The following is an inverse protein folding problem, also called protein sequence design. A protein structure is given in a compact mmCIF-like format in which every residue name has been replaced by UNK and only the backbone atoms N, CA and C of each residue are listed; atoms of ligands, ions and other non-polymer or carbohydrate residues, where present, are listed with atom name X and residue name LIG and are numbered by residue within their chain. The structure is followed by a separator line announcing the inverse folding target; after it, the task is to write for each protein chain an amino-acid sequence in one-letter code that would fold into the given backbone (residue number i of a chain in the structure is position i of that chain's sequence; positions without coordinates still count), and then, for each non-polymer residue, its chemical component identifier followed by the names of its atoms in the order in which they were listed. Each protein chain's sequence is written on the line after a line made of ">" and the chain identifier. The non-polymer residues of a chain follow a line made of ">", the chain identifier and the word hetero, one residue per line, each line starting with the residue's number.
data_IF_653853033359
#
_entry.id   IF_653853033359
#
_cell.length_a   1.000
_cell.length_b   1.000
_cell.length_c   1.000
_cell.angle_alpha   90.00
_cell.angle_beta   90.00
_cell.angle_gamma   90.00
#
_symmetry.space_group_name_H-M   'P 1'
#
loop_
_entity.id
_entity.type
_entity.pdbx_description
1 polymer ?
#
# COMPACT_ATOMS: atom_id res chain seq x y z
N UNK A 1 19.11 -39.88 39.11
CA UNK A 1 18.12 -39.17 37.95
C UNK A 1 17.92 -39.22 36.91
N UNK A 2 17.48 -40.07 36.29
CA UNK A 2 17.14 -41.07 35.00
C UNK A 2 17.42 -39.87 34.00
N UNK A 3 17.41 -40.11 32.73
CA UNK A 3 17.93 -39.94 31.48
C UNK A 3 16.55 -39.88 30.91
N UNK A 4 15.34 -39.95 31.59
CA UNK A 4 14.09 -39.68 30.75
C UNK A 4 13.18 -38.48 31.40
N UNK A 5 14.03 -38.08 32.24
CA UNK A 5 13.74 -36.89 32.70
C UNK A 5 13.69 -35.44 31.85
N UNK A 6 15.08 -35.83 31.53
CA UNK A 6 15.89 -34.40 30.82
C UNK A 6 15.25 -34.58 29.13
N UNK A 7 14.40 -35.15 28.80
CA UNK A 7 14.05 -35.31 27.15
C UNK A 7 12.74 -34.73 27.33
N UNK A 8 11.83 -34.83 28.33
CA UNK A 8 10.21 -34.10 28.93
C UNK A 8 10.62 -32.62 28.72
N UNK A 9 11.67 -32.53 29.13
CA UNK A 9 11.58 -31.17 29.71
C UNK A 9 12.70 -30.16 28.36
N UNK A 10 13.34 -30.79 27.60
CA UNK A 10 13.54 -30.32 25.89
C UNK A 10 11.96 -30.07 24.94
N UNK A 11 11.13 -30.72 25.33
CA UNK A 11 9.88 -30.64 23.93
C UNK A 11 9.09 -29.67 24.97
N UNK A 12 8.75 -29.42 26.03
CA UNK A 12 8.25 -28.64 26.59
C UNK A 12 7.79 -27.41 26.27
N UNK A 13 9.37 -27.01 25.37
CA UNK A 13 10.07 -25.32 25.00
C UNK A 13 9.97 -25.09 23.99
N UNK A 14 9.01 -25.55 22.88
CA UNK A 14 9.05 -25.94 21.49
C UNK A 14 8.17 -25.50 21.04
N UNK A 15 6.85 -25.04 21.64
CA UNK A 15 6.19 -24.66 21.35
C UNK A 15 5.52 -23.04 21.69
N UNK A 16 6.81 -22.47 21.52
CA UNK A 16 5.97 -20.95 20.80
C UNK A 16 5.16 -20.81 19.60
N UNK A 17 3.92 -20.39 20.59
CA UNK A 17 2.96 -20.45 19.37
C UNK A 17 3.32 -19.36 18.23
N UNK A 18 3.50 -19.19 17.42
CA UNK A 18 3.15 -18.08 16.54
C UNK A 18 2.18 -16.84 16.75
N UNK A 19 2.29 -15.79 17.20
CA UNK A 19 1.31 -15.28 17.40
C UNK A 19 0.81 -15.00 16.26
N UNK A 20 -0.70 -14.76 15.55
CA UNK A 20 -0.75 -14.95 14.08
C UNK A 20 -0.36 -13.32 14.17
N UNK A 21 -0.01 -12.96 12.59
CA UNK A 21 0.63 -11.91 12.16
C UNK A 21 -0.38 -11.10 12.21
N UNK A 22 -0.62 -9.40 12.80
CA UNK A 22 -1.51 -8.69 12.85
C UNK A 22 -1.78 -8.53 11.24
N UNK A 23 -3.39 -8.30 11.07
CA UNK A 23 -3.32 -8.01 9.92
C UNK A 23 -3.10 -6.09 10.05
N UNK A 24 -2.43 -5.79 8.45
CA UNK A 24 -2.45 -4.25 8.55
C UNK A 24 -3.00 -3.80 8.31
N UNK A 25 -3.22 -2.17 8.89
CA UNK A 25 -4.57 -1.14 9.39
C UNK A 25 -4.19 -0.22 7.91
N UNK A 26 -4.94 -0.41 7.30
CA UNK A 26 -5.14 0.87 6.41
C UNK A 26 -6.00 1.51 6.07
N UNK A 27 -6.17 2.87 6.64
CA UNK A 27 -7.06 4.29 6.36
C UNK A 27 -6.99 4.37 4.81
N UNK A 28 -8.86 3.88 4.78
CA UNK A 28 -9.07 4.77 3.90
C UNK A 28 -9.58 5.99 3.55
N UNK A 29 -9.17 6.62 3.05
CA UNK A 29 -8.91 8.61 3.12
C UNK A 29 -9.67 8.83 1.96
N UNK A 30 -11.07 9.43 1.91
CA UNK A 30 -11.43 10.10 0.59
C UNK A 30 -12.70 11.02 1.07
N UNK A 31 -13.09 12.06 0.45
CA UNK A 31 -14.21 12.68 0.48
C UNK A 31 -15.47 12.31 0.24
N UNK A 32 -15.31 11.42 -0.82
CA UNK A 32 -16.42 10.52 -0.74
C UNK A 32 -16.35 8.84 -0.83
N UNK A 33 -17.26 8.06 -0.91
CA UNK A 33 -16.97 6.67 -0.81
C UNK A 33 -15.79 6.21 0.05
N UNK A 34 -15.47 6.39 0.81
CA UNK A 34 -14.77 5.47 1.62
C UNK A 34 -15.09 4.06 2.29
N UNK A 35 -16.35 4.85 2.48
CA UNK A 35 -16.80 3.52 3.48
C UNK A 35 -17.37 1.98 2.43
N UNK A 36 -17.60 2.39 1.49
CA UNK A 36 -17.92 1.63 -0.17
C UNK A 36 -16.32 1.10 -0.19
N UNK A 37 -15.66 1.75 -0.57
CA UNK A 37 -14.12 1.31 -1.04
C UNK A 37 -13.59 0.49 0.28
N UNK A 38 -13.75 0.56 1.32
CA UNK A 38 -13.35 0.34 2.84
C UNK A 38 -14.25 -1.63 2.44
N UNK A 39 -15.63 -1.68 2.62
CA UNK A 39 -16.17 -2.67 2.48
C UNK A 39 -15.55 -3.65 1.57
N UNK A 40 -15.45 -2.94 0.23
CA UNK A 40 -15.10 -3.68 -1.23
C UNK A 40 -13.80 -4.60 -0.58
N UNK A 41 -13.11 -3.77 -0.45
CA UNK A 41 -11.05 -4.44 -0.14
C UNK A 41 -11.47 -5.10 1.18
N UNK A 42 -12.21 -4.73 2.24
CA UNK A 42 -12.36 -6.15 3.38
C UNK A 42 -12.61 -7.40 2.74
N UNK A 43 -14.07 -7.37 1.87
CA UNK A 43 -13.88 -8.57 0.88
C UNK A 43 -13.43 -9.12 0.50
N UNK A 44 -12.77 -8.34 -0.29
CA UNK A 44 -11.55 -9.03 -1.66
C UNK A 44 -10.58 -9.03 -1.67
N UNK A 45 -9.30 -8.52 -0.37
CA UNK A 45 -8.08 -8.48 0.06
C UNK A 45 -7.90 -8.98 1.22
N UNK A 46 -7.50 -9.93 1.28
CA UNK A 46 -7.68 -10.97 3.01
C UNK A 46 -5.75 -9.84 3.33
N UNK A 47 -5.63 -10.57 4.96
CA UNK A 47 -4.58 -10.20 5.43
C UNK A 47 -4.31 -8.38 5.96
N UNK A 48 -6.06 -7.97 5.32
CA UNK A 48 -5.86 -6.42 5.52
C UNK A 48 -6.83 -5.98 6.59
N UNK A 49 -6.69 -4.89 7.34
CA UNK A 49 -8.18 -4.23 7.57
C UNK A 49 -8.20 -2.85 7.19
N UNK A 50 -9.29 -2.63 6.50
CA UNK A 50 -9.25 -1.06 5.91
C UNK A 50 -10.84 -0.57 6.62
N UNK A 51 -9.97 0.78 6.75
CA UNK A 51 -11.08 1.25 7.91
C UNK A 51 -11.14 2.47 6.83
N UNK A 52 -12.88 2.97 6.82
CA UNK A 52 -13.06 4.29 6.01
C UNK A 52 -12.72 5.39 6.59
N UNK A 53 -12.25 6.67 6.37
CA UNK A 53 -12.19 7.78 7.12
C UNK A 53 -12.61 8.92 5.79
N UNK A 54 -14.02 9.35 6.50
CA UNK A 54 -14.33 10.50 5.24
C UNK A 54 -13.68 12.19 6.10
N UNK A 55 -13.00 12.33 4.99
CA UNK A 55 -12.72 13.83 5.30
C UNK A 55 -12.39 15.52 4.73
N UNK A 56 -14.33 14.83 3.88
CA UNK A 56 -15.33 15.87 3.32
C UNK A 56 -15.28 17.24 4.50
N UNK A 57 -15.45 17.32 5.16
CA UNK A 57 -15.17 18.11 6.44
C UNK A 57 -14.70 18.37 7.71
N UNK A 58 -13.20 17.20 7.75
CA UNK A 58 -12.36 17.10 8.67
C UNK A 58 -10.92 16.55 8.48
N UNK A 59 -10.00 17.16 8.84
CA UNK A 59 -8.62 16.25 9.17
C UNK A 59 -8.46 15.47 10.31
N UNK A 60 -8.56 14.02 10.65
CA UNK A 60 -7.43 13.57 11.40
C UNK A 60 -6.57 14.27 12.02
N UNK A 61 -6.25 13.97 13.22
CA UNK A 61 -4.59 14.40 13.55
C UNK A 61 -3.51 13.34 13.54
N UNK A 62 -2.32 13.54 13.30
CA UNK A 62 -1.15 12.80 12.74
C UNK A 62 -1.01 12.11 13.52
N UNK A 63 -1.25 12.38 14.67
CA UNK A 63 -1.01 11.35 16.07
C UNK A 63 -2.17 10.11 16.24
N UNK A 64 -3.39 10.46 15.60
CA UNK A 64 -4.58 9.49 15.59
C UNK A 64 -4.27 9.18 14.37
N UNK A 65 -4.33 9.10 13.25
CA UNK A 65 -3.27 8.51 12.13
C UNK A 65 -2.41 7.44 12.21
N UNK A 66 -0.85 8.07 13.13
CA UNK A 66 0.02 7.23 13.67
C UNK A 66 -0.44 5.99 14.35
N UNK A 67 -1.41 6.09 15.48
CA UNK A 67 -1.89 5.14 16.24
C UNK A 67 -2.35 4.51 16.02
N UNK A 68 -3.30 4.73 15.03
CA UNK A 68 -4.45 3.55 14.32
C UNK A 68 -3.72 2.68 13.21
N UNK A 69 -3.00 3.70 12.48
CA UNK A 69 -2.75 2.88 10.67
C UNK A 69 -1.47 2.59 10.61
N UNK A 70 -1.30 1.60 9.72
CA UNK A 70 0.06 1.14 9.36
C UNK A 70 0.39 1.60 7.67
N UNK A 71 -0.68 1.84 6.85
CA UNK A 71 -1.04 2.47 5.11
C UNK A 71 -2.01 3.60 5.74
N UNK A 72 -1.67 4.64 4.90
CA UNK A 72 -2.94 5.47 4.03
C UNK A 72 -3.16 4.73 2.66
N UNK A 73 -4.41 4.87 2.00
CA UNK A 73 -5.12 4.72 0.85
C UNK A 73 -6.19 6.20 0.69
N UNK A 74 -5.30 6.79 -0.02
CA UNK A 74 -6.10 8.08 -0.66
C UNK A 74 -6.65 8.20 -1.98
N UNK A 75 -7.48 8.39 -2.47
CA UNK A 75 -8.99 8.81 -3.44
C UNK A 75 -9.40 9.66 -3.37
N UNK A 76 -10.10 10.43 -4.25
CA UNK A 76 -10.45 11.79 -4.16
C UNK A 76 -12.32 11.41 -5.57
N UNK A 77 -13.50 11.72 -5.00
CA UNK A 77 -14.52 11.40 -5.89
C UNK A 77 -15.31 12.59 -5.85
N UNK A 78 -15.13 13.69 -5.20
CA UNK A 78 -15.49 14.68 -4.96
C UNK A 78 -15.06 15.81 -5.07
N UNK A 79 -15.57 16.59 -4.03
CA UNK A 79 -14.80 18.11 -3.53
C UNK A 79 -14.18 18.17 -2.05
N UNK A 80 -13.30 18.33 -1.97
CA UNK A 80 -12.79 17.98 -0.21
C UNK A 80 -12.68 19.87 0.14
N UNK A 81 -13.00 19.91 1.36
CA UNK A 81 -13.78 21.22 2.31
C UNK A 81 -12.05 21.83 1.88
N UNK A 82 -11.55 21.17 1.76
CA UNK A 82 -9.30 21.27 2.35
C UNK A 82 -8.62 20.51 1.88
N UNK A 83 -8.28 20.00 0.56
CA UNK A 83 -7.39 19.82 0.04
C UNK A 83 -5.91 19.81 0.32
N UNK A 84 -5.54 21.11 0.90
CA UNK A 84 -4.33 21.33 0.50
C UNK A 84 -4.11 20.69 2.37
N UNK A 85 -4.56 20.84 2.99
CA UNK A 85 -4.83 20.22 5.04
C UNK A 85 -5.24 18.50 5.08
N UNK A 86 -5.57 18.10 3.90
CA UNK A 86 -5.66 16.61 3.70
C UNK A 86 -4.40 15.94 2.90
N UNK A 87 -3.78 16.58 2.20
CA UNK A 87 -2.42 16.60 1.54
C UNK A 87 -1.28 16.87 2.33
N UNK A 88 -1.26 17.86 3.32
CA UNK A 88 -0.36 18.30 4.00
C UNK A 88 -0.23 16.99 5.34
N UNK A 89 -1.13 16.69 5.76
CA UNK A 89 -1.61 14.94 6.73
C UNK A 89 -0.69 14.28 6.26
N UNK A 90 -1.04 13.66 4.82
CA UNK A 90 -1.06 12.55 4.40
C UNK A 90 0.53 12.50 4.15
N UNK A 91 0.84 13.84 3.15
CA UNK A 91 2.32 13.74 3.85
C UNK A 91 3.30 13.74 5.25
N UNK A 92 2.53 14.46 5.93
CA UNK A 92 3.16 13.98 7.54
C UNK A 92 3.31 12.61 7.63
N UNK A 93 2.24 11.66 7.32
CA UNK A 93 2.55 10.54 7.80
C UNK A 93 3.54 9.68 6.80
N UNK A 94 3.27 10.04 5.38
CA UNK A 94 4.40 9.61 4.75
C UNK A 94 5.72 9.96 5.40
N UNK A 95 5.97 10.99 5.46
CA UNK A 95 7.31 11.28 6.20
C UNK A 95 7.99 10.75 7.57
N UNK A 96 6.49 9.96 8.36
CA UNK A 96 6.80 9.93 9.40
C UNK A 96 7.43 8.20 9.52
N UNK A 97 7.65 7.79 7.82
CA UNK A 97 7.71 6.60 7.82
C UNK A 97 6.75 5.39 7.26
N UNK A 98 5.27 5.96 7.27
CA UNK A 98 4.28 5.33 7.56
C UNK A 98 4.24 5.34 5.53
N UNK A 99 3.85 4.65 5.03
CA UNK A 99 3.65 4.43 3.17
C UNK A 99 2.02 4.96 2.99
N UNK A 100 2.05 5.44 2.11
CA UNK A 100 0.95 6.23 1.23
C UNK A 100 0.42 4.98 -0.15
N UNK A 101 -0.95 5.29 -0.40
CA UNK A 101 -0.87 4.57 -1.56
C UNK A 101 -2.63 5.67 -2.13
N UNK A 102 -1.57 6.18 -3.30
CA UNK A 102 -2.60 7.10 -4.00
C UNK A 102 -3.51 5.68 -4.77
N UNK A 103 -4.67 6.53 -5.09
CA UNK A 103 -6.08 5.98 -6.33
C UNK A 103 -6.35 7.13 -6.80
N UNK A 104 -6.39 7.08 -8.08
CA UNK A 104 -7.24 7.71 -8.87
C UNK A 104 -8.86 8.23 -8.66
N UNK A 105 -8.90 9.28 -8.02
CA UNK A 105 -8.86 10.85 -8.70
C UNK A 105 -7.57 11.66 -7.90
N UNK A 106 -7.08 11.47 -6.98
CA UNK A 106 -6.48 12.28 -5.87
C UNK A 106 -5.94 13.70 -6.72
N UNK A 107 -5.59 13.16 -8.46
CA UNK A 107 -5.34 14.11 -8.68
C UNK A 107 -5.87 15.03 -10.03
N UNK A 108 -7.20 15.29 -9.41
CA UNK A 108 -8.13 16.38 -9.99
C UNK A 108 -7.63 17.42 -9.24
N UNK A 109 -7.82 17.10 -7.95
CA UNK A 109 -7.43 18.54 -6.57
C UNK A 109 -5.65 19.24 -6.52
N UNK A 110 -5.32 18.23 -8.22
CA UNK A 110 -3.90 18.85 -7.74
C UNK A 110 -3.65 20.20 -8.00
N UNK A 111 -2.65 21.05 -7.81
CA UNK A 111 -2.48 22.74 -8.17
C UNK A 111 -1.84 23.07 -9.42
N UNK A 112 -1.30 21.73 -10.05
CA UNK A 112 -0.97 21.79 -11.83
C UNK A 112 -1.81 21.39 -12.63
N UNK A 113 -3.32 20.68 -11.91
CA UNK A 113 -4.34 20.71 -12.69
C UNK A 113 -5.17 21.44 -13.30
N UNK A 114 -5.56 21.60 -14.55
CA UNK A 114 -6.24 22.56 -15.32
C UNK A 114 -7.38 21.78 -15.55
N UNK A 115 -8.29 21.23 -14.59
CA UNK A 115 -9.73 20.51 -14.20
C UNK A 115 -10.01 21.08 -13.53
N UNK A 116 -9.75 22.02 -12.70
CA UNK A 116 -10.78 22.61 -11.77
C UNK A 116 -12.08 22.77 -11.91
N UNK A 117 -12.54 22.43 -12.34
CA UNK A 117 -14.01 22.06 -13.17
C UNK A 117 -14.70 21.92 -12.10
N UNK A 118 -14.70 20.66 -11.47
CA UNK A 118 -15.13 20.29 -10.08
C UNK A 118 -15.25 20.73 -8.61
N UNK A 119 -14.12 21.93 -8.24
CA UNK A 119 -13.65 22.58 -7.71
C UNK A 119 -13.97 23.77 -7.66
N UNK A 120 -14.88 24.43 -6.45
CA UNK A 120 -15.35 25.51 -6.95
C UNK A 120 -13.83 26.27 -6.75
N UNK A 121 -13.78 27.57 -7.25
CA UNK A 121 -12.88 28.79 -6.87
C UNK A 121 -12.42 29.02 -5.83
N UNK A 122 -13.40 28.99 -4.83
CA UNK A 122 -13.09 29.61 -3.40
C UNK A 122 -13.06 28.55 -2.60
N UNK A 123 -12.70 27.35 -2.80
CA UNK A 123 -12.52 26.18 -1.30
C UNK A 123 -11.01 26.06 -1.90
N UNK A 124 -10.08 25.89 -1.14
CA UNK A 124 -8.56 25.51 -1.00
C UNK A 124 -8.47 24.21 -2.13
N UNK A 125 -7.74 24.19 -3.00
CA UNK A 125 -7.43 23.18 -3.78
C UNK A 125 -5.59 22.82 -4.24
N UNK A 126 -5.21 21.68 -4.49
CA UNK A 126 -3.94 21.68 -4.44
C UNK A 126 -4.10 20.54 -3.52
N UNK A 127 -2.38 19.77 -3.50
CA UNK A 127 -2.94 18.97 -2.45
C UNK A 127 -1.27 19.14 -1.48
N UNK A 128 -0.37 20.38 -1.52
CA UNK A 128 0.16 20.85 -0.60
C UNK A 128 1.21 20.45 -0.57
N UNK A 129 1.83 19.79 0.27
CA UNK A 129 3.19 18.74 0.89
C UNK A 129 3.44 17.78 0.12
N UNK A 130 2.14 17.22 0.05
CA UNK A 130 1.61 15.84 -0.72
C UNK A 130 2.24 15.89 -2.14
N UNK A 131 2.54 16.77 -3.14
CA UNK A 131 2.82 16.81 -4.63
C UNK A 131 4.21 17.34 -4.28
N UNK A 132 5.02 17.67 -3.31
CA UNK A 132 6.31 17.13 -3.15
C UNK A 132 6.99 15.84 -2.90
N UNK A 133 6.76 15.21 -2.80
CA UNK A 133 7.17 13.93 -2.53
C UNK A 133 6.22 12.87 -3.38
N UNK A 134 4.59 12.50 -3.87
CA UNK A 134 3.91 12.08 -5.08
C UNK A 134 4.70 11.43 -6.14
N UNK A 135 4.00 10.78 -6.60
CA UNK A 135 5.28 10.09 -7.92
C UNK A 135 4.98 10.96 -9.14
N UNK A 136 3.27 11.47 -9.22
CA UNK A 136 3.25 12.11 -10.57
C UNK A 136 2.68 13.28 -10.57
N UNK A 137 2.20 13.77 -11.99
CA UNK A 137 1.97 14.83 -12.17
C UNK A 137 0.40 14.78 -12.98
N UNK A 138 -0.78 15.46 -13.20
CA UNK A 138 -1.75 15.19 -14.09
C UNK A 138 -1.15 15.59 -15.36
N UNK A 139 -1.49 15.36 -16.12
CA UNK A 139 -0.94 15.70 -18.22
C UNK A 139 -1.81 17.32 -18.38
N UNK A 140 -2.13 17.57 -17.23
CA UNK A 140 -2.99 19.41 -17.55
C UNK A 140 -4.14 18.92 -17.92
N UNK A 141 -5.02 18.41 -17.82
CA UNK A 141 -6.40 18.35 -18.35
C UNK A 141 -7.04 17.45 -17.29
N UNK A 142 -6.82 17.26 -15.85
CA UNK A 142 -7.28 16.31 -15.08
C UNK A 142 -7.64 14.70 -15.49
N UNK A 143 -8.19 14.02 -14.27
CA UNK A 143 -8.30 12.73 -15.03
C UNK A 143 -8.96 11.76 -15.91
N UNK A 144 -8.06 11.34 -16.71
CA UNK A 144 -8.99 10.57 -18.24
C UNK A 144 -9.84 9.52 -17.69
N UNK A 145 -11.42 9.95 -17.89
CA UNK A 145 -12.37 9.27 -18.25
C UNK A 145 -11.98 8.31 -20.18
N UNK A 146 -11.41 7.22 -20.21
CA UNK A 146 -11.27 6.64 -21.02
C UNK A 146 -10.99 5.14 -20.60
N UNK A 147 -11.19 4.15 -21.64
CA UNK A 147 -10.72 2.86 -22.45
C UNK A 147 -9.29 2.70 -21.78
N UNK A 148 -8.80 2.28 -20.89
CA UNK A 148 -7.67 1.96 -20.41
C UNK A 148 -7.11 0.65 -20.41
N UNK A 149 -5.93 -0.47 -20.97
CA UNK A 149 -5.52 -1.18 -21.15
C UNK A 149 -4.12 -1.36 -20.69
N UNK A 150 -3.37 -2.30 -19.79
CA UNK A 150 -2.15 -2.19 -19.25
C UNK A 150 -1.05 -2.84 -20.51
N UNK A 151 -0.19 -2.02 -20.53
CA UNK A 151 0.46 -2.60 -21.65
C UNK A 151 1.69 -3.72 -21.04
N UNK A 152 1.20 -4.63 -21.68
CA UNK A 152 1.97 -6.26 -20.83
C UNK A 152 3.45 -5.78 -21.29
N UNK A 153 3.65 -5.70 -22.53
CA UNK A 153 5.32 -4.99 -22.39
C UNK A 153 6.11 -4.25 -21.42
N UNK A 154 5.05 -3.25 -20.98
CA UNK A 154 5.47 -2.42 -19.90
C UNK A 154 6.07 -2.76 -18.39
N UNK A 155 5.37 -4.14 -18.05
CA UNK A 155 4.93 -4.89 -16.77
C UNK A 155 6.84 -5.28 -16.26
N UNK A 156 7.46 -4.13 -15.55
CA UNK A 156 8.35 -4.77 -14.72
C UNK A 156 8.49 -6.36 -13.81
N UNK A 157 9.53 -6.77 -13.92
CA UNK A 157 9.51 -7.51 -12.49
C UNK A 157 9.54 -6.99 -11.11
N UNK A 158 8.32 -6.58 -10.33
CA UNK A 158 8.39 -6.06 -9.33
C UNK A 158 7.67 -6.13 -8.65
N UNK A 159 7.70 -6.20 -6.89
CA UNK A 159 6.57 -6.48 -6.12
C UNK A 159 5.50 -5.85 -6.21
N UNK A 160 5.10 -4.71 -6.88
CA UNK A 160 3.94 -4.32 -7.23
C UNK A 160 3.10 -4.79 -8.38
N UNK A 161 3.68 -5.34 -9.68
CA UNK A 161 3.80 -6.33 -10.55
C UNK A 161 3.45 -7.81 -10.57
N UNK A 162 3.56 -8.26 -9.01
CA UNK A 162 3.99 -9.76 -8.86
C UNK A 162 2.54 -10.56 -9.37
N UNK A 163 2.65 -11.38 -10.00
CA UNK A 163 1.76 -12.02 -10.61
C UNK A 163 0.63 -11.40 -11.38
N UNK A 164 0.95 -9.72 -11.99
CA UNK A 164 -0.04 -8.76 -12.97
C UNK A 164 0.06 -9.37 -14.19
N UNK A 165 -0.61 -9.52 -14.67
CA UNK A 165 -0.48 -10.06 -16.28
C UNK A 165 -1.45 -8.99 -17.13
N UNK A 166 -2.76 -8.59 -16.92
CA UNK A 166 -3.38 -8.02 -17.39
C UNK A 166 -4.42 -6.91 -16.37
N UNK A 167 -4.64 -5.73 -16.66
CA UNK A 167 -5.12 -5.04 -15.58
C UNK A 167 -6.75 -3.81 -16.66
N UNK A 168 -7.71 -3.91 -17.13
CA UNK A 168 -8.27 -2.69 -17.76
C UNK A 168 -9.07 -2.02 -16.94
N UNK A 169 -9.87 -0.86 -17.58
CA UNK A 169 -10.56 0.34 -17.42
C UNK A 169 -11.56 0.06 -18.58
N UNK A 170 -12.66 -0.44 -18.41
CA UNK A 170 -13.37 -1.05 -19.51
C UNK A 170 -14.45 -0.41 -20.64
N UNK A 171 -14.22 1.59 -19.90
CA UNK A 171 -15.44 2.09 -20.53
C UNK A 171 -14.85 3.36 -20.61
N UNK A 172 -15.15 4.31 -21.16
CA UNK A 172 -15.05 6.13 -21.03
C UNK A 172 -15.83 6.82 -20.32
N UNK A 173 -16.00 7.99 -20.08
CA UNK A 173 -17.27 8.74 -19.78
C UNK A 173 -18.72 8.61 -19.73
N UNK A 174 -19.36 8.61 -18.83
CA UNK A 174 -19.38 8.03 -17.44
C UNK A 174 -18.32 7.19 -17.70
N UNK A 175 -17.46 6.86 -17.02
CA UNK A 175 -17.03 5.23 -16.57
C UNK A 175 -15.83 5.40 -15.80
N UNK A 176 -14.88 4.24 -15.70
CA UNK A 176 -13.73 4.29 -14.69
C UNK A 176 -13.13 5.27 -14.87
N UNK A 177 -12.39 5.93 -13.42
CA UNK A 177 -11.59 6.56 -13.57
C UNK A 177 -10.09 5.68 -13.49
N UNK A 178 -9.20 5.73 -15.07
CA UNK A 178 -7.86 5.56 -15.07
C UNK A 178 -6.91 6.20 -15.91
N UNK A 179 -6.09 6.63 -15.49
CA UNK A 179 -4.89 7.05 -16.13
C UNK A 179 -4.75 8.57 -16.24
N UNK A 180 -4.47 9.75 -17.13
CA UNK A 180 -4.23 10.91 -16.93
C UNK A 180 -3.45 11.32 -16.43
N UNK A 181 -1.86 10.71 -15.84
CA UNK A 181 -0.79 11.14 -15.42
C UNK A 181 0.23 11.45 -16.22
N UNK A 182 1.43 12.03 -15.60
CA UNK A 182 2.41 11.94 -15.50
C UNK A 182 3.75 11.69 -14.77
N UNK A 183 4.33 10.69 -15.10
CA UNK A 183 5.90 10.96 -14.20
C UNK A 183 6.75 11.46 -13.71
N UNK A 184 6.73 12.04 -12.67
CA UNK A 184 7.89 13.32 -11.80
C UNK A 184 9.11 12.50 -11.75
N UNK A 185 10.09 13.59 -12.37
CA UNK A 185 11.46 13.32 -12.16
C UNK A 185 11.58 12.38 -10.49
N UNK A 186 12.50 10.96 -10.85
CA UNK A 186 12.99 10.24 -9.55
C UNK A 186 11.63 9.34 -9.31
N UNK A 187 10.59 9.32 -10.08
CA UNK A 187 9.47 8.25 -9.98
C UNK A 187 10.08 7.27 -10.64
N UNK A 188 9.39 5.74 -9.79
CA UNK A 188 10.31 4.51 -10.81
C UNK A 188 8.57 3.88 -11.08
N UNK A 189 8.55 4.14 -12.59
CA UNK A 189 6.62 3.29 -13.23
C UNK A 189 7.33 1.65 -13.55
N UNK A 190 6.48 1.00 -12.80
CA UNK A 190 6.39 -0.36 -13.39
C UNK A 190 5.46 -0.98 -13.87
N UNK A 191 4.81 -0.08 -14.56
CA UNK A 191 3.66 -0.60 -15.53
C UNK A 191 3.03 0.78 -15.96
N UNK A 192 2.59 0.24 -17.45
CA UNK A 192 2.25 1.60 -18.34
C UNK A 192 1.11 1.55 -18.46
N UNK A 193 0.19 2.23 -18.62
CA UNK A 193 -1.57 1.80 -19.61
C UNK A 193 -0.34 2.10 -21.46
N UNK A 194 -1.47 1.18 -21.90
CA UNK A 194 -1.45 1.26 -23.58
C UNK A 194 -0.89 2.45 -24.45
N UNK A 195 -2.29 2.96 -23.72
CA UNK A 195 -2.79 4.33 -24.35
C UNK A 195 -2.26 5.36 -24.05
N UNK A 196 -1.42 6.47 -24.26
CA UNK A 196 -0.64 7.85 -23.73
C UNK A 196 -1.28 8.30 -23.31
N UNK A 197 -0.97 9.26 -22.54
CA UNK A 197 -1.80 10.78 -21.59
C UNK A 197 -2.15 11.64 -22.39
N UNK A 198 -2.50 12.45 -22.41
CA UNK A 198 -3.58 13.67 -23.23
C UNK A 198 -2.44 14.34 -23.96
N UNK A 199 -0.89 14.06 -23.44
CA UNK A 199 0.46 15.30 -24.00
C UNK A 199 1.26 14.10 -24.53
N UNK A 200 0.29 12.89 -25.70
CA UNK A 200 1.19 11.80 -26.13
C UNK A 200 2.13 10.80 -25.17
N UNK A 201 2.59 11.33 -24.11
CA UNK A 201 3.63 10.49 -23.10
C UNK A 201 3.20 9.13 -22.33
N UNK A 202 3.84 8.74 -22.07
CA UNK A 202 3.66 7.10 -21.02
C UNK A 202 2.70 7.61 -19.83
N UNK A 203 2.03 7.03 -20.14
CA UNK A 203 0.48 7.31 -18.42
C UNK A 203 1.22 6.32 -17.54
N UNK A 204 1.42 6.29 -16.55
CA UNK A 204 1.83 5.55 -15.51
C UNK A 204 0.91 4.55 -15.23
N UNK A 205 0.08 3.18 -15.09
CA UNK A 205 -0.74 2.05 -14.47
C UNK A 205 -0.25 2.16 -13.06
N UNK A 206 0.92 1.90 -12.41
CA UNK A 206 1.57 1.54 -11.23
C UNK A 206 2.86 2.25 -11.49
N UNK A 207 2.97 2.85 -10.51
CA UNK A 207 4.38 3.77 -9.84
C UNK A 207 4.51 4.08 -8.95
N UNK A 208 5.41 4.38 -8.30
CA UNK A 208 6.16 4.39 -6.75
C UNK A 208 7.04 5.57 -7.50
N UNK A 209 7.14 6.61 -5.86
CA UNK A 209 8.00 7.34 -5.30
C UNK A 209 8.90 7.11 -4.08
N UNK A 210 10.53 7.18 -3.97
CA UNK A 210 10.92 7.03 -2.62
C UNK A 210 11.84 8.31 -2.49
N UNK A 211 11.21 8.91 -1.10
CA UNK A 211 12.84 9.74 -1.07
C UNK A 211 13.13 9.55 0.83
N UNK A 212 13.88 10.47 0.95
CA UNK A 212 14.45 9.69 2.14
C UNK A 212 14.10 9.82 3.49
N UNK A 213 12.64 10.24 3.69
CA UNK A 213 11.66 9.99 4.53
C UNK A 213 10.16 9.38 4.34
N UNK A 214 10.42 9.24 3.03
CA UNK A 214 8.46 8.51 2.30
C UNK A 214 8.63 7.57 1.08
N UNK A 215 7.55 6.84 1.32
CA UNK A 215 7.24 5.98 0.00
C UNK A 215 5.79 6.53 -0.37
N UNK A 216 5.66 6.45 -1.60
CA UNK A 216 4.19 7.19 -1.95
C UNK A 216 3.88 6.38 -3.23
N UNK A 217 3.22 5.50 -3.14
CA UNK A 217 2.79 4.24 -4.07
C UNK A 217 1.41 5.06 -5.24
N UNK A 218 1.41 5.24 -6.55
CA UNK A 218 0.31 5.41 -7.19
C UNK A 218 0.07 4.00 -8.11
N UNK A 219 -1.06 4.03 -7.86
CA UNK A 219 -2.20 3.08 -8.83
C UNK A 219 -3.12 4.02 -9.51
N UNK A 220 -2.90 3.88 -11.11
CA UNK A 220 -3.55 4.45 -11.62
C UNK A 220 -4.63 4.72 -12.57
N UNK A 221 -6.06 3.90 -11.11
CA UNK A 221 -7.14 3.47 -11.77
C UNK A 221 -7.90 3.92 -10.29
N UNK A 222 -8.82 3.46 -10.37
CA UNK A 222 -9.65 4.01 -9.00
C UNK A 222 -10.21 3.00 -8.18
N UNK A 223 -10.08 2.94 -6.71
CA UNK A 223 -10.91 2.06 -6.19
C UNK A 223 -11.84 2.10 -6.44
N UNK A 224 -12.27 0.73 -6.22
CA UNK A 224 -13.96 -0.57 -5.93
C UNK A 224 -14.96 0.42 -5.21
N UNK A 225 -15.65 1.51 -5.75
CA UNK A 225 -16.72 1.78 -5.09
C UNK A 225 -18.21 2.20 -6.19
N UNK A 226 -19.24 1.45 -5.83
CA UNK A 226 -20.14 2.02 -6.72
C UNK A 226 -20.65 3.13 -6.67
N UNK A 227 -20.35 4.23 -7.85
CA UNK A 227 -20.84 5.28 -7.81
C UNK A 227 -22.59 4.92 -8.55
N UNK A 228 -23.91 5.18 -8.08
CA UNK A 228 -25.27 5.58 -8.80
C UNK A 228 -25.05 4.77 -10.07
N UNK A 229 -26.10 3.90 -10.25
CA UNK A 229 -26.37 2.48 -9.27
C UNK A 229 -24.32 1.38 -10.38
N UNK A 230 -23.91 2.36 -11.00
CA UNK A 230 -22.92 1.24 -12.20
C UNK A 230 -21.94 1.81 -12.43
N UNK A 231 -20.70 3.09 -11.88
CA UNK A 231 -19.62 3.19 -12.54
C UNK A 231 -18.26 2.73 -11.38
N UNK A 232 -17.29 2.70 -11.87
CA UNK A 232 -16.34 2.22 -10.74
C UNK A 232 -16.70 0.96 -10.46
N UNK A 233 -17.30 0.08 -10.95
CA UNK A 233 -17.31 -1.54 -10.06
C UNK A 233 -16.31 -2.57 -10.82
N UNK A 234 -15.62 -3.64 -9.99
CA UNK A 234 -15.10 -4.77 -10.86
C UNK A 234 -15.97 -5.45 -11.78
N UNK A 235 -15.41 -6.23 -12.54
CA UNK A 235 -16.37 -6.88 -13.18
C UNK A 235 -16.99 -6.26 -14.12
N UNK A 236 -17.56 -5.01 -14.07
CA UNK A 236 -18.39 -3.92 -15.19
C UNK A 236 -17.79 -2.96 -15.64
N UNK A 237 -16.87 -2.19 -14.96
CA UNK A 237 -15.53 -0.93 -15.24
C UNK A 237 -14.38 -1.30 -14.76
N UNK A 238 -13.86 -2.28 -14.49
CA UNK A 238 -12.21 -2.86 -14.04
C UNK A 238 -12.57 -4.55 -14.59
N UNK A 239 -10.84 -4.75 -14.84
CA UNK A 239 -11.14 -5.89 -15.13
C UNK A 239 -10.19 -6.72 -14.89
N UNK A 240 -9.21 -7.69 -15.46
CA UNK A 240 -7.88 -8.48 -14.89
C UNK A 240 -7.74 -8.52 -13.66
N UNK A 241 -6.66 -8.34 -13.11
CA UNK A 241 -5.63 -8.45 -12.26
C UNK A 241 -6.14 -7.32 -10.74
N UNK A 242 -7.03 -6.44 -11.17
CA UNK A 242 -7.18 -5.36 -10.60
C UNK A 242 -6.80 -5.12 -9.06
N UNK A 243 -8.02 -6.34 -8.34
CA UNK A 243 -7.62 -6.61 -6.66
C UNK A 243 -6.17 -7.00 -6.03
N UNK A 244 -5.33 -8.02 -7.20
CA UNK A 244 -4.19 -8.15 -6.87
C UNK A 244 -2.94 -7.25 -7.24
N UNK A 245 -3.38 -5.95 -8.04
CA UNK A 245 -2.72 -4.81 -8.01
C UNK A 245 -2.32 -3.88 -6.79
N UNK A 246 -4.04 -3.84 -6.02
CA UNK A 246 -3.71 -3.26 -5.22
C UNK A 246 -3.34 -3.68 -3.98
N UNK A 247 -3.78 -5.17 -3.33
CA UNK A 247 -3.35 -6.02 -2.96
C UNK A 247 -1.74 -6.16 -3.08
N UNK A 248 -1.06 -6.07 -4.18
CA UNK A 248 0.14 -6.02 -4.36
C UNK A 248 0.91 -4.45 -4.03
N UNK A 249 0.25 -3.34 -3.87
CA UNK A 249 0.82 -1.71 -3.61
C UNK A 249 0.40 -1.94 -1.82
N UNK A 250 -0.46 -2.48 -1.66
CA UNK A 250 -0.74 -2.60 0.16
C UNK A 250 0.69 -3.71 0.97
N UNK A 251 1.04 -5.23 0.33
CA UNK A 251 2.14 -5.64 0.24
C UNK A 251 3.36 -5.18 0.22
N UNK A 252 3.77 -4.18 -0.67
CA UNK A 252 4.89 -3.55 -0.69
C UNK A 252 4.85 -2.53 -0.08
N UNK A 253 3.97 -1.56 0.66
CA UNK A 253 3.67 -0.32 1.69
C UNK A 253 3.90 -1.38 2.66
N UNK A 254 3.42 -2.44 3.36
CA UNK A 254 3.63 -3.19 4.47
C UNK A 254 5.22 -3.54 4.37
N UNK A 255 5.90 -3.40 3.32
CA UNK A 255 7.19 -3.68 3.66
C UNK A 255 7.87 -2.64 3.46
N UNK A 256 7.66 -1.61 4.37
CA UNK A 256 8.52 0.07 3.75
C UNK A 256 8.88 0.30 2.47
N UNK A 257 8.42 -0.23 1.41
CA UNK A 257 8.71 -0.26 0.01
C UNK A 257 9.92 -0.72 -0.23
N UNK A 258 10.08 -1.90 0.58
CA UNK A 258 11.90 -2.23 0.06
C UNK A 258 11.28 -3.30 -1.10
N UNK A 259 12.30 -3.12 -2.40
CA UNK A 259 11.67 -3.99 -3.64
C UNK A 259 12.90 -5.45 -2.99
N UNK A 260 13.96 -5.48 -2.30
CA UNK A 260 14.19 -6.66 -1.49
C UNK A 260 14.04 -6.99 -0.31
N UNK A 261 12.82 -7.14 0.36
CA UNK A 261 13.22 -7.03 1.81
C UNK A 261 13.92 -8.54 2.01
N UNK A 262 14.53 -8.57 3.05
CA UNK A 262 15.23 -9.89 3.39
C UNK A 262 14.59 -10.28 4.30
N UNK A 263 14.18 -11.55 4.02
CA UNK A 263 13.92 -12.75 4.53
C UNK A 263 13.67 -12.06 5.88
N UNK A 264 13.11 -11.71 6.79
CA UNK A 264 12.73 -11.79 7.96
C UNK A 264 12.68 -12.69 8.40
N UNK A 265 13.53 -13.64 9.24
CA UNK A 265 13.68 -14.88 9.49
C UNK A 265 12.43 -15.19 10.51
N UNK A 266 11.52 -15.65 10.81
CA UNK A 266 10.33 -15.94 10.85
C UNK A 266 10.32 -16.23 12.59
N UNK A 267 9.84 -15.51 13.27
CA UNK A 267 10.00 -16.01 14.77
C UNK A 267 10.35 -17.25 15.59
N UNK A 268 9.84 -18.62 14.78
CA UNK A 268 10.09 -19.48 14.69
C UNK A 268 11.85 -20.14 14.27
N UNK A 269 12.29 -19.77 13.54
CA UNK A 269 13.08 -19.25 13.01
C UNK A 269 14.48 -19.40 13.63
N UNK A 270 14.18 -18.20 14.64
CA UNK A 270 15.00 -17.85 15.79
C UNK A 270 14.44 -18.91 16.75
N UNK A 271 13.42 -19.46 17.26
CA UNK A 271 13.57 -20.39 17.88
C UNK A 271 14.09 -21.46 17.40
N UNK A 272 14.08 -21.84 16.22
CA UNK A 272 15.05 -22.99 16.24
C UNK A 272 16.84 -22.78 15.90
N UNK A 273 17.09 -21.93 15.70
CA UNK A 273 18.31 -21.16 15.50
C UNK A 273 19.01 -21.29 17.10
N UNK A 274 18.02 -20.62 18.12
CA UNK A 274 18.75 -20.76 19.30
C UNK A 274 18.28 -22.13 19.71
N UNK A 275 17.39 -22.68 19.52
CA UNK A 275 17.58 -24.59 20.06
C UNK A 275 18.75 -25.26 19.40
N UNK A 276 18.95 -25.16 18.22
CA UNK A 276 20.60 -25.56 17.84
C UNK A 276 21.62 -24.53 18.43
N UNK A 277 22.11 -23.71 18.59
CA UNK A 277 23.23 -22.80 19.74
C UNK A 277 22.93 -23.25 21.04
N UNK A 278 22.16 -24.08 21.48
CA UNK A 278 21.66 -24.58 22.72
C UNK A 278 22.27 -25.88 23.05
N UNK A 279 22.04 -26.71 21.88
CA UNK A 279 22.38 -27.93 21.38
C UNK A 279 23.58 -28.12 21.67
N UNK A 280 24.52 -27.08 20.55
CA UNK A 280 25.89 -27.30 20.79
C UNK A 280 26.74 -26.96 21.77
N UNK A 281 25.94 -25.94 21.95
CA UNK A 281 26.71 -25.55 23.87
C UNK A 281 26.39 -26.20 24.77
N UNK A 282 25.55 -27.51 25.00
CA UNK A 282 25.22 -28.26 25.92
C UNK A 282 26.26 -29.80 25.06
N UNK A 283 26.56 -29.64 23.91
CA UNK A 283 27.24 -31.17 23.44
C UNK A 283 28.71 -30.50 23.86
N UNK A 284 29.36 -29.61 23.79
CA UNK A 284 31.03 -29.00 24.19
C UNK A 284 30.43 -28.16 25.55
N UNK A 285 29.93 -28.31 26.38
CA UNK A 285 30.27 -28.14 28.05
C UNK A 285 31.08 -29.45 28.51
N UNK A 286 32.55 -28.85 28.87
CA UNK A 286 33.15 -30.23 29.48
C UNK A 286 32.34 -30.52 30.25
N UNK A 287 32.40 -32.05 30.59
CA UNK A 287 31.68 -33.12 31.63
C UNK A 287 32.83 -32.63 32.67
N UNK A 288 32.64 -31.94 34.02
CA UNK A 288 33.05 -31.72 34.79
C UNK A 288 33.21 -33.24 35.75
N UNK A 289 34.54 -34.17 35.55
CA UNK A 289 34.76 -35.33 36.12
C UNK A 289 34.94 -34.66 37.66
N UNK A 290 33.87 -35.66 38.44
CA UNK A 290 34.17 -35.40 39.99
C UNK A 290 35.53 -36.30 40.49
N UNK A 291 36.17 -35.36 40.50
CA UNK A 291 37.62 -35.84 41.15
C UNK A 291 36.83 -36.39 42.41
N UNK A 292 36.90 -37.41 43.25
CA UNK A 292 36.40 -38.20 44.63
C UNK A 292 37.60 -37.81 44.95
N UNK A 293 37.64 -36.81 46.23
CA UNK A 293 38.53 -36.89 47.04
C UNK A 293 38.45 -37.76 48.09
N UNK A 294 39.25 -39.35 48.02
CA UNK A 294 39.19 -40.07 49.40
C UNK A 294 40.64 -39.28 49.84
N UNK A 295 39.80 -39.17 50.99
CA UNK A 295 40.38 -39.13 53.06
C UNK A 295 39.58 -39.95 53.65
#
# INVERSE_FOLDING_TARGET
>A
MSSTLRIAAAVLLGLAVAAPAQAARVAVVSDAFSSETAANFNAKIPNYTFTPIDVSSSVPSLDTLLANYDVILLFEDGVFANAPAVGNRVAAFAKAGRPVVLGTFYDQDRSDATSGATVPPAIPHGWGDLETIDPNTTDGVGTAYSVRTLNAASILRHPLTRGVTALSALRGSPGPYAGGNQAKPGTIVVAAWSQPNARGLVDPAVAYRLTESACVIHIGIAPDYPVVPTYNTYGTDFAGDYYRVWKNAFDFAATGCDVNPVPTLSAWAYGVMALLLFAVAFAYLPKRTARQVSR
#
